data_IF_750526888422
#
_entry.id   IF_750526888422
#
_cell.length_a   1.000
_cell.length_b   1.000
_cell.length_c   1.000
_cell.angle_alpha   90.00
_cell.angle_beta   90.00
_cell.angle_gamma   90.00
#
_symmetry.space_group_name_H-M   'P 1'
#
loop_
_entity.id
_entity.type
_entity.pdbx_description
1 polymer ?
#
# COMPACT_ATOMS: atom_id res chain seq x y z
N UNK A 1 28.45 64.24 11.74
CA UNK A 1 27.18 63.49 12.29
C UNK A 1 26.98 62.45 11.42
N UNK A 2 26.90 61.27 11.48
CA UNK A 2 26.14 59.63 11.16
C UNK A 2 25.42 59.84 11.97
N UNK A 3 24.48 59.52 11.50
CA UNK A 3 22.88 59.12 12.11
C UNK A 3 23.16 57.81 12.52
N UNK A 4 23.07 57.09 13.27
CA UNK A 4 22.96 55.04 13.63
C UNK A 4 21.39 54.93 13.16
N UNK A 5 21.16 54.75 12.33
CA UNK A 5 19.90 54.33 11.73
C UNK A 5 19.45 52.97 13.40
N UNK A 6 18.83 53.23 14.44
CA UNK A 6 18.64 52.28 15.38
C UNK A 6 17.29 51.26 14.58
N UNK A 7 17.54 50.03 14.09
CA UNK A 7 16.60 49.07 13.84
C UNK A 7 14.83 49.67 14.61
N UNK A 8 14.37 49.47 14.16
CA UNK A 8 13.19 49.91 14.71
C UNK A 8 12.58 48.72 15.42
N UNK A 9 11.87 48.47 16.52
CA UNK A 9 11.11 47.21 16.75
C UNK A 9 9.87 46.56 15.89
N UNK A 10 9.60 47.99 15.14
CA UNK A 10 8.81 47.16 13.77
C UNK A 10 9.79 46.37 12.98
N UNK A 11 10.52 46.46 12.47
CA UNK A 11 11.23 46.12 11.87
C UNK A 11 11.93 44.68 12.04
N UNK A 12 12.28 44.38 13.57
CA UNK A 12 12.58 43.21 13.94
C UNK A 12 11.20 42.69 13.76
N UNK A 13 10.47 43.02 13.95
CA UNK A 13 8.90 42.04 14.34
C UNK A 13 8.77 41.47 13.06
N UNK A 14 8.80 42.67 11.77
CA UNK A 14 8.39 42.07 10.33
C UNK A 14 9.52 40.66 9.97
N UNK A 15 11.04 41.12 10.36
CA UNK A 15 11.88 40.44 10.04
C UNK A 15 11.91 38.64 10.53
N UNK A 16 10.99 38.78 12.25
CA UNK A 16 10.55 37.72 12.65
C UNK A 16 9.51 36.73 12.02
N UNK A 17 8.14 37.43 11.80
CA UNK A 17 6.84 37.14 11.02
C UNK A 17 7.55 36.70 9.17
N UNK A 18 8.78 37.34 8.55
CA UNK A 18 9.33 36.68 7.71
C UNK A 18 9.31 35.30 7.41
N UNK A 19 10.52 35.25 8.84
CA UNK A 19 11.66 33.95 9.15
C UNK A 19 10.18 32.77 9.89
N UNK A 20 9.24 33.32 9.85
CA UNK A 20 8.34 32.53 10.69
C UNK A 20 7.34 31.80 9.19
N UNK A 21 6.68 32.76 8.63
CA UNK A 21 6.24 32.79 6.97
C UNK A 21 6.87 31.15 6.92
N UNK A 22 8.45 31.58 6.26
CA UNK A 22 9.04 30.48 5.44
C UNK A 22 9.38 29.13 6.27
N UNK A 23 9.56 29.77 7.30
CA UNK A 23 9.74 28.28 8.01
C UNK A 23 8.40 27.40 7.98
N UNK A 24 7.59 28.13 8.42
CA UNK A 24 5.98 27.62 8.13
C UNK A 24 5.74 26.97 7.02
N UNK A 25 5.94 27.17 5.82
CA UNK A 25 5.99 26.80 4.08
C UNK A 25 7.26 26.15 3.97
N UNK A 26 8.22 26.20 4.44
CA UNK A 26 8.86 24.58 4.70
C UNK A 26 8.29 23.29 5.39
N UNK A 27 8.04 23.59 6.35
CA UNK A 27 6.73 22.75 7.40
C UNK A 27 6.08 22.01 6.27
N UNK A 28 5.26 22.55 5.99
CA UNK A 28 3.76 22.27 5.12
C UNK A 28 4.44 21.76 3.79
N UNK A 29 5.43 22.52 3.07
CA UNK A 29 5.94 21.33 2.37
C UNK A 29 6.69 20.37 2.50
N UNK A 30 7.35 20.15 3.34
CA UNK A 30 7.89 19.11 4.15
C UNK A 30 6.09 17.62 4.01
N UNK A 31 5.76 18.20 5.53
CA UNK A 31 4.54 17.56 5.25
C UNK A 31 3.55 16.76 4.51
N UNK A 32 3.05 17.58 3.45
CA UNK A 32 3.18 17.35 2.07
C UNK A 32 3.36 16.55 1.34
N UNK A 33 4.98 16.48 1.32
CA UNK A 33 5.51 15.65 1.00
C UNK A 33 5.45 14.15 1.40
N UNK A 34 5.28 14.07 2.93
CA UNK A 34 5.31 12.60 3.50
C UNK A 34 4.50 12.46 3.36
N UNK A 35 2.76 13.13 3.22
CA UNK A 35 1.65 12.38 3.56
C UNK A 35 1.35 11.96 1.58
N UNK A 36 1.99 12.21 0.88
CA UNK A 36 1.90 11.87 -0.72
C UNK A 36 2.93 10.34 -0.86
N UNK A 37 3.86 10.16 0.26
CA UNK A 37 4.54 9.56 0.11
C UNK A 37 3.72 8.11 0.93
N UNK A 38 3.19 7.94 1.80
CA UNK A 38 2.36 7.64 2.47
C UNK A 38 0.78 7.23 1.82
N UNK A 39 0.36 8.29 1.32
CA UNK A 39 -0.50 7.95 0.62
C UNK A 39 -0.64 6.74 -0.46
N UNK A 40 0.85 7.09 -1.24
CA UNK A 40 0.79 6.08 -2.51
C UNK A 40 1.26 4.39 -1.32
N UNK A 41 2.08 4.55 -0.33
CA UNK A 41 2.31 3.53 -0.22
C UNK A 41 1.13 2.20 0.08
N UNK A 42 -0.29 3.52 0.90
CA UNK A 42 -1.54 3.13 0.69
C UNK A 42 -2.36 2.20 0.20
N UNK A 43 -1.89 3.00 -1.17
CA UNK A 43 -2.80 2.68 -2.34
C UNK A 43 -1.88 1.55 -3.25
N UNK A 44 -0.96 1.40 -2.83
CA UNK A 44 -0.10 0.01 -3.15
C UNK A 44 -0.73 -1.33 -3.00
N UNK A 45 -0.36 -0.78 -1.47
CA UNK A 45 -0.99 -2.40 -0.60
C UNK A 45 -2.50 -2.18 -0.60
N UNK A 46 -3.42 -1.56 -0.93
CA UNK A 46 -4.78 -2.03 -1.26
C UNK A 46 -5.07 -2.29 -2.84
N UNK A 47 -4.57 -2.25 -3.56
CA UNK A 47 -3.88 -2.87 -4.74
C UNK A 47 -3.41 -3.99 -4.62
N UNK A 48 -2.94 -4.36 -3.93
CA UNK A 48 -2.31 -5.68 -3.54
C UNK A 48 -3.22 -6.72 -2.72
N UNK A 49 -4.41 -5.99 -2.31
CA UNK A 49 -5.49 -6.96 -1.11
C UNK A 49 -6.23 -7.12 -2.26
N UNK A 50 -7.02 -6.13 -2.67
CA UNK A 50 -8.15 -5.82 -3.40
C UNK A 50 -8.11 -5.52 -4.94
N UNK A 51 -9.28 -6.29 -5.65
CA UNK A 51 -9.38 -5.41 -7.02
C UNK A 51 -9.67 -4.10 -7.20
N UNK A 52 -8.79 -3.99 -8.25
CA UNK A 52 -8.17 -2.31 -8.77
C UNK A 52 -9.93 -1.12 -8.26
N UNK A 53 -10.92 -2.31 -9.07
CA UNK A 53 -12.52 -1.45 -8.80
C UNK A 53 -12.77 -0.98 -7.24
N UNK A 54 -12.71 -2.19 -6.64
CA UNK A 54 -12.61 -2.67 -5.25
C UNK A 54 -12.39 -1.25 -4.45
N UNK A 55 -10.82 -1.76 -4.56
CA UNK A 55 -9.88 -0.10 -4.26
C UNK A 55 -10.35 0.79 -4.46
N UNK A 56 -10.42 1.38 -5.78
CA UNK A 56 -10.73 2.35 -5.81
C UNK A 56 -12.05 3.16 -5.23
N UNK A 57 -12.94 2.11 -5.17
CA UNK A 57 -14.20 2.72 -4.40
C UNK A 57 -14.28 3.15 -2.95
N UNK A 58 -13.28 2.19 -2.28
CA UNK A 58 -13.10 2.47 -0.94
C UNK A 58 -11.95 3.73 -0.62
N UNK A 59 -11.17 4.16 -1.69
CA UNK A 59 -10.60 5.30 -1.97
C UNK A 59 -11.25 6.44 -1.83
N UNK A 60 -12.04 6.05 -2.76
CA UNK A 60 -12.85 7.28 -2.40
C UNK A 60 -14.40 7.55 -1.34
N UNK A 61 -14.39 6.63 -0.35
CA UNK A 61 -14.69 6.63 0.78
C UNK A 61 -16.33 6.16 0.64
N UNK A 62 -16.88 5.04 -0.66
CA UNK A 62 -18.18 4.59 -0.81
C UNK A 62 -17.69 3.48 -0.78
N UNK A 63 -19.01 3.08 -0.36
CA UNK A 63 -19.00 1.17 0.02
C UNK A 63 -19.39 0.65 -1.42
N UNK A 64 -19.14 -0.57 -0.92
CA UNK A 64 -18.56 -1.85 -1.78
C UNK A 64 -20.29 -2.64 -1.67
N UNK A 65 -21.00 -2.46 -3.14
CA UNK A 65 -22.10 -3.37 -2.97
C UNK A 65 -21.95 -4.87 -3.78
N UNK A 66 -22.42 -5.54 -3.46
CA UNK A 66 -22.39 -7.06 -3.92
C UNK A 66 -22.66 -7.11 -5.12
N UNK A 67 -21.85 -7.71 -6.28
CA UNK A 67 -21.81 -7.78 -7.82
C UNK A 67 -21.55 -8.85 -8.16
N UNK A 68 -23.23 -9.18 -9.16
CA UNK A 68 -23.02 -10.91 -9.95
C UNK A 68 -22.64 -10.36 -11.09
N UNK A 69 -21.58 -11.48 -11.48
CA UNK A 69 -21.45 -11.70 -13.02
C UNK A 69 -21.95 -13.17 -13.47
N UNK A 70 -22.17 -12.46 -15.18
CA UNK A 70 -23.08 -13.09 -16.16
C UNK A 70 -21.89 -14.76 -16.46
N UNK A 71 -21.31 -14.30 -16.39
CA UNK A 71 -19.43 -15.42 -16.76
C UNK A 71 -18.58 -15.32 -16.11
N UNK A 72 -17.90 -16.16 -15.39
CA UNK A 72 -16.49 -16.25 -14.40
C UNK A 72 -16.39 -18.01 -14.58
N UNK A 73 -14.80 -17.65 -14.59
CA UNK A 73 -14.24 -18.52 -14.59
C UNK A 73 -13.49 -18.99 -13.25
N UNK A 74 -12.93 -19.41 -12.82
CA UNK A 74 -12.51 -20.08 -11.21
C UNK A 74 -12.24 -21.17 -11.55
N UNK A 75 -10.18 -20.79 -11.33
CA UNK A 75 -9.36 -22.23 -11.05
C UNK A 75 -9.31 -22.42 -9.32
N UNK A 76 -9.27 -23.82 -9.21
CA UNK A 76 -9.34 -24.31 -8.13
C UNK A 76 -7.80 -25.08 -8.21
N UNK A 77 -6.29 -25.27 -7.41
CA UNK A 77 -5.84 -25.99 -7.74
C UNK A 77 -5.45 -26.35 -6.21
N UNK A 78 -5.04 -27.83 -5.76
CA UNK A 78 -4.86 -28.27 -4.62
C UNK A 78 -3.25 -28.98 -4.39
N UNK A 79 -2.31 -29.43 -3.42
CA UNK A 79 -1.38 -29.81 -3.51
C UNK A 79 -1.45 -31.57 -2.96
N UNK A 80 -1.87 -32.51 -3.91
CA UNK A 80 -1.72 -33.78 -3.60
C UNK A 80 -0.57 -34.87 -2.30
N UNK A 81 -1.41 -34.97 -1.50
CA UNK A 81 -0.85 -35.34 -0.32
C UNK A 81 -0.28 -34.23 0.65
N UNK A 82 -0.43 -33.49 0.60
CA UNK A 82 -0.09 -32.04 1.57
C UNK A 82 -0.14 -32.35 3.07
N UNK A 83 -1.33 -33.14 3.67
CA UNK A 83 -1.17 -33.47 5.23
C UNK A 83 0.12 -34.60 5.11
N UNK A 84 0.21 -35.59 4.73
CA UNK A 84 1.39 -36.35 4.92
C UNK A 84 2.54 -35.74 4.83
N UNK A 85 2.66 -35.29 3.83
CA UNK A 85 4.85 -34.35 3.08
C UNK A 85 4.54 -33.18 4.85
N UNK A 86 3.49 -32.57 5.48
CA UNK A 86 3.32 -31.71 6.30
C UNK A 86 3.52 -31.82 7.63
N UNK A 87 2.71 -33.64 8.01
CA UNK A 87 3.34 -34.28 8.96
C UNK A 87 4.81 -34.80 9.39
N UNK A 88 5.50 -34.86 8.00
CA UNK A 88 7.03 -35.32 7.98
C UNK A 88 7.94 -34.12 8.46
N UNK A 89 7.73 -33.32 7.89
CA UNK A 89 8.23 -32.21 7.67
C UNK A 89 8.51 -30.94 8.82
N UNK A 90 9.51 -30.64 9.38
CA UNK A 90 8.96 -29.31 9.80
C UNK A 90 8.35 -27.73 9.62
N UNK A 91 7.77 -27.17 10.66
CA UNK A 91 6.56 -26.38 10.10
C UNK A 91 7.34 -25.09 9.56
N UNK A 92 8.65 -25.03 9.53
CA UNK A 92 9.19 -23.93 9.15
C UNK A 92 9.64 -24.92 7.57
N UNK A 93 10.02 -26.11 7.18
CA UNK A 93 10.00 -26.48 5.91
C UNK A 93 9.07 -25.84 4.77
N UNK A 94 7.64 -26.39 5.56
CA UNK A 94 6.69 -26.80 5.04
C UNK A 94 6.14 -24.55 4.84
N UNK A 95 6.17 -24.19 5.33
CA UNK A 95 6.01 -22.74 4.80
C UNK A 95 6.96 -22.46 4.31
N UNK A 96 8.21 -22.36 4.31
CA UNK A 96 9.37 -22.35 2.79
C UNK A 96 8.89 -22.59 1.80
N UNK A 97 8.67 -23.73 1.45
CA UNK A 97 8.28 -24.48 0.10
C UNK A 97 6.89 -24.15 -0.35
N UNK A 98 5.79 -23.46 0.49
CA UNK A 98 4.21 -22.77 -0.06
C UNK A 98 4.76 -21.46 -0.34
N UNK A 99 5.79 -20.50 0.39
CA UNK A 99 5.92 -19.30 0.11
C UNK A 99 6.70 -19.66 -1.41
N UNK A 100 7.95 -20.42 -1.74
CA UNK A 100 8.42 -20.46 -3.13
C UNK A 100 7.00 -20.91 -3.87
N UNK A 101 6.60 -22.11 -3.81
CA UNK A 101 5.49 -22.36 -4.78
C UNK A 101 4.72 -21.17 -5.20
N UNK A 102 3.91 -20.25 -3.66
CA UNK A 102 3.30 -19.27 -4.26
C UNK A 102 4.06 -18.18 -4.70
N UNK A 103 4.75 -17.95 -5.01
CA UNK A 103 5.86 -17.05 -4.99
C UNK A 103 5.74 -17.26 -6.73
N UNK A 104 6.33 -18.21 -7.02
CA UNK A 104 6.48 -18.52 -8.38
C UNK A 104 4.64 -18.58 -9.41
N UNK A 105 3.42 -19.10 -8.80
CA UNK A 105 2.23 -18.96 -9.34
C UNK A 105 2.36 -17.52 -9.50
N UNK A 106 2.30 -16.56 -8.09
CA UNK A 106 2.14 -15.24 -8.24
C UNK A 106 2.55 -14.22 -8.72
N UNK A 107 4.12 -14.92 -9.78
CA UNK A 107 4.75 -14.23 -10.90
C UNK A 107 4.37 -14.43 -12.21
N UNK A 108 3.70 -15.69 -11.90
CA UNK A 108 2.87 -16.52 -13.45
C UNK A 108 2.04 -15.44 -13.69
N UNK A 109 0.80 -15.23 -12.82
CA UNK A 109 -0.30 -14.74 -12.99
C UNK A 109 -0.17 -13.15 -12.79
N UNK A 110 0.78 -12.41 -12.60
CA UNK A 110 0.98 -11.38 -12.82
C UNK A 110 1.16 -11.09 -14.13
N UNK A 111 1.57 -11.51 -15.42
CA UNK A 111 1.32 -11.55 -16.92
C UNK A 111 0.48 -11.68 -17.11
N UNK A 112 -1.01 -12.18 -16.57
CA UNK A 112 -2.37 -12.50 -17.05
C UNK A 112 -3.61 -11.21 -16.06
N UNK A 113 -4.65 -11.08 -16.99
CA UNK A 113 -5.67 -10.07 -16.46
C UNK A 113 -6.26 -11.39 -15.42
N UNK A 114 -6.06 -11.59 -14.06
CA UNK A 114 -7.14 -12.79 -13.54
C UNK A 114 -6.35 -12.27 -11.97
N UNK A 115 -7.43 -12.22 -11.13
CA UNK A 115 -7.40 -11.89 -9.15
C UNK A 115 -7.32 -13.17 -8.84
N UNK A 116 -6.25 -13.01 -7.67
CA UNK A 116 -5.90 -14.12 -6.77
C UNK A 116 -6.80 -13.76 -5.57
N UNK A 117 -7.94 -14.71 -5.68
CA UNK A 117 -9.16 -14.57 -4.75
C UNK A 117 -8.91 -14.62 -3.12
N UNK A 118 -8.06 -16.00 -2.60
CA UNK A 118 -7.78 -16.73 -0.85
C UNK A 118 -7.34 -17.64 -1.35
N UNK A 119 -6.47 -18.36 -0.29
CA UNK A 119 -5.79 -19.05 -0.26
C UNK A 119 -6.11 -19.95 1.02
N UNK A 120 -6.67 -21.15 0.59
CA UNK A 120 -7.33 -21.99 1.69
C UNK A 120 -6.45 -23.37 2.47
N UNK A 121 -5.33 -23.12 2.92
CA UNK A 121 -4.52 -24.37 3.73
C UNK A 121 -3.55 -24.34 1.92
N UNK A 122 -3.39 -24.93 1.52
CA UNK A 122 -2.46 -25.49 0.56
C UNK A 122 -3.05 -25.24 -0.77
N UNK A 123 -4.42 -24.96 -1.01
CA UNK A 123 -4.93 -24.64 -2.16
C UNK A 123 -4.84 -22.79 -2.44
N UNK A 124 -4.85 -23.42 -3.81
CA UNK A 124 -4.46 -21.68 -4.37
C UNK A 124 -5.50 -21.75 -5.53
N UNK A 125 -5.90 -20.14 -5.50
CA UNK A 125 -7.35 -20.03 -6.35
C UNK A 125 -7.26 -18.41 -6.78
N UNK A 126 -7.70 -18.74 -8.03
CA UNK A 126 -7.39 -17.47 -9.23
C UNK A 126 -8.91 -17.34 -9.83
#
# INVERSE_FOLDING_TARGET
MRGGKSKNIMDQMMEMMEKYANNLEDIVNERTRLLCEEKRKTEDLLHRMLPKSVAKRLTCGLGVEPVSYDSVTIYFSDIVGFTSMSAESSPLQVVNFLNDLYTVFDRIIKGYDVYKVETIGDAYMV
#
